data_IF_990866894976
#
_entry.id   IF_990866894976
#
_cell.length_a   1.000
_cell.length_b   1.000
_cell.length_c   1.000
_cell.angle_alpha   90.00
_cell.angle_beta   90.00
_cell.angle_gamma   90.00
#
_symmetry.space_group_name_H-M   'P 1'
#
loop_
_entity.id
_entity.type
_entity.pdbx_description
1 polymer ?
#
# COMPACT_ATOMS: atom_id res chain seq x y z
N UNK A 1 -14.00 4.45 13.65
CA UNK A 1 -13.87 5.88 13.74
C UNK A 1 -12.59 6.54 14.48
N UNK A 2 -12.27 6.05 15.16
CA UNK A 2 -10.81 6.75 15.22
C UNK A 2 -9.66 6.63 14.42
N UNK A 3 -10.03 5.83 13.79
CA UNK A 3 -8.67 5.45 12.10
C UNK A 3 -8.92 6.22 11.08
N UNK A 4 -10.50 6.96 10.85
CA UNK A 4 -10.95 7.88 10.04
C UNK A 4 -10.37 8.61 10.02
N UNK A 5 -10.37 9.37 11.72
CA UNK A 5 -9.94 11.01 12.13
C UNK A 5 -8.67 10.69 11.47
N UNK A 6 -7.73 9.61 11.55
CA UNK A 6 -6.51 10.16 11.30
C UNK A 6 -6.13 9.92 10.26
N UNK A 7 -6.72 9.48 8.96
CA UNK A 7 -6.30 9.50 7.68
C UNK A 7 -7.14 10.22 7.31
N UNK A 8 -8.21 11.10 7.50
CA UNK A 8 -8.79 12.53 6.95
C UNK A 8 -7.71 13.52 7.00
N UNK A 9 -7.32 13.50 8.05
CA UNK A 9 -6.27 14.50 8.77
C UNK A 9 -5.07 14.27 8.29
N UNK A 10 -4.38 13.23 7.88
CA UNK A 10 -2.88 13.49 7.34
C UNK A 10 -3.26 13.36 5.75
N UNK A 11 -4.43 12.84 5.30
CA UNK A 11 -4.71 13.07 3.71
C UNK A 11 -5.30 14.30 3.47
N UNK A 12 -6.06 15.09 4.45
CA UNK A 12 -6.43 16.08 3.83
C UNK A 12 -6.04 17.66 4.71
N UNK A 13 -6.37 17.30 6.18
CA UNK A 13 -6.36 18.61 6.99
C UNK A 13 -4.96 19.03 6.95
N UNK A 14 -4.10 18.43 7.46
CA UNK A 14 -2.48 18.82 7.43
C UNK A 14 -1.78 19.32 6.10
N UNK A 15 -1.63 18.45 4.83
CA UNK A 15 -1.80 19.03 3.43
C UNK A 15 -2.38 20.25 2.94
N UNK A 16 -3.30 20.54 3.85
CA UNK A 16 -4.10 21.37 3.12
C UNK A 16 -3.35 22.40 4.29
N UNK A 17 -3.69 22.64 5.38
CA UNK A 17 -2.76 23.45 6.77
C UNK A 17 -1.49 23.95 5.83
N UNK A 18 -0.69 22.89 5.76
CA UNK A 18 0.51 23.25 5.28
C UNK A 18 0.91 24.19 3.95
N UNK A 19 -0.23 23.79 3.16
CA UNK A 19 -0.38 24.51 1.71
C UNK A 19 -0.48 25.89 1.57
N UNK A 20 -2.02 25.72 2.52
CA UNK A 20 -2.25 27.20 2.78
C UNK A 20 -1.95 27.89 3.88
N UNK A 21 -0.72 27.44 4.72
CA UNK A 21 0.60 28.33 5.35
C UNK A 21 1.23 28.54 3.98
N UNK A 22 2.18 27.69 3.42
CA UNK A 22 3.19 27.92 2.84
C UNK A 22 2.42 29.38 1.55
N UNK A 23 1.34 29.31 1.15
CA UNK A 23 0.96 30.25 0.59
C UNK A 23 0.61 31.18 0.93
N UNK A 24 0.01 31.65 3.00
CA UNK A 24 -0.50 32.78 3.19
C UNK A 24 0.66 33.18 3.98
N UNK A 25 1.54 32.91 4.30
CA UNK A 25 2.67 33.14 5.48
C UNK A 25 3.64 34.67 4.37
N UNK A 26 3.32 35.38 5.05
CA UNK A 26 4.74 36.73 5.11
C UNK A 26 6.69 35.84 5.38
N UNK A 27 6.98 36.02 4.49
CA UNK A 27 7.98 35.98 4.99
C UNK A 27 9.09 36.90 4.67
N UNK A 28 10.18 36.99 5.86
CA UNK A 28 11.24 38.05 6.19
C UNK A 28 12.52 38.27 5.33
N UNK A 29 12.59 36.53 4.98
CA UNK A 29 13.79 36.45 3.78
C UNK A 29 13.64 35.08 3.26
N UNK A 30 14.61 34.54 2.47
CA UNK A 30 14.30 33.43 1.18
C UNK A 30 14.99 32.64 1.84
N UNK A 31 15.71 32.33 3.04
CA UNK A 31 16.24 31.73 3.82
C UNK A 31 14.97 30.49 4.47
N UNK A 32 13.57 31.46 4.95
CA UNK A 32 12.65 31.21 5.87
C UNK A 32 11.64 30.36 4.91
N UNK A 33 12.00 30.56 3.13
CA UNK A 33 10.79 30.63 2.74
C UNK A 33 11.10 29.17 2.31
N UNK A 34 12.40 28.71 2.37
CA UNK A 34 13.52 27.74 1.62
C UNK A 34 12.97 26.18 2.76
N UNK A 35 13.11 26.80 3.81
CA UNK A 35 12.70 25.96 4.76
C UNK A 35 11.17 25.95 4.57
N UNK A 36 10.56 26.60 4.75
CA UNK A 36 8.80 26.35 4.86
C UNK A 36 8.53 25.58 3.49
N UNK A 37 9.02 25.44 2.53
CA UNK A 37 9.12 25.04 1.20
C UNK A 37 9.42 23.34 1.61
N UNK A 38 10.62 23.44 2.07
CA UNK A 38 11.39 22.26 2.28
C UNK A 38 10.60 21.20 3.15
N UNK A 39 9.32 21.73 4.47
CA UNK A 39 8.25 21.21 5.27
C UNK A 39 7.52 20.67 4.45
N UNK A 40 6.83 21.19 3.29
CA UNK A 40 5.52 20.88 2.77
C UNK A 40 5.50 20.12 1.52
N UNK A 41 7.20 20.05 1.14
CA UNK A 41 7.49 19.08 -0.05
C UNK A 41 7.81 18.16 0.08
N UNK A 42 8.51 18.03 1.23
CA UNK A 42 8.91 16.58 1.95
C UNK A 42 7.74 15.82 2.70
N UNK A 43 6.56 16.19 3.19
CA UNK A 43 5.27 15.78 3.27
C UNK A 43 4.43 15.33 2.45
N UNK A 44 4.51 16.22 1.27
CA UNK A 44 3.85 15.66 0.17
C UNK A 44 4.38 14.89 -0.56
N UNK A 45 5.60 14.68 -0.67
CA UNK A 45 6.56 13.41 -0.86
C UNK A 45 6.28 11.93 -0.36
N UNK A 46 6.03 11.86 1.21
CA UNK A 46 6.53 11.72 1.96
C UNK A 46 4.11 10.84 1.67
N UNK A 47 3.37 11.69 1.83
CA UNK A 47 2.13 11.20 1.98
C UNK A 47 2.22 10.87 0.39
N UNK A 48 1.96 11.30 -0.63
CA UNK A 48 2.25 11.00 -2.02
C UNK A 48 2.32 9.33 -2.31
N UNK A 49 3.75 8.72 -1.38
CA UNK A 49 4.27 7.70 -1.63
C UNK A 49 4.06 6.54 -0.95
N UNK A 50 2.84 7.19 0.92
CA UNK A 50 2.90 5.85 1.93
C UNK A 50 1.61 6.05 1.87
N UNK A 51 0.86 7.27 1.43
CA UNK A 51 -1.03 7.38 1.79
C UNK A 51 -1.76 6.23 0.84
N UNK A 52 -2.56 6.19 1.44
CA UNK A 52 -3.95 5.07 1.34
C UNK A 52 -5.14 6.05 -0.08
N UNK A 53 -4.10 6.11 -0.73
CA UNK A 53 -4.94 6.78 -1.98
C UNK A 53 -6.61 5.68 -2.12
N UNK A 54 -6.31 4.93 -2.25
CA UNK A 54 -7.15 3.98 -2.55
C UNK A 54 -8.55 3.96 -2.33
N UNK A 55 -8.55 4.69 -0.84
CA UNK A 55 -9.66 5.04 -0.25
C UNK A 55 -10.48 6.33 -0.60
N UNK A 56 -10.20 7.15 -1.13
CA UNK A 56 -10.18 8.97 -1.44
C UNK A 56 -10.33 8.94 -2.78
N UNK A 57 -9.78 7.97 -3.84
CA UNK A 57 -9.69 8.09 -5.16
C UNK A 57 -7.93 7.85 -5.38
N UNK A 58 -8.20 7.10 -6.39
CA UNK A 58 -5.86 7.18 -6.79
C UNK A 58 -5.32 8.17 -7.17
N UNK A 59 -6.24 9.03 -7.80
CA UNK A 59 -6.11 10.49 -9.08
C UNK A 59 -6.10 11.62 -7.55
N UNK A 60 -6.98 11.20 -6.91
CA UNK A 60 -6.30 12.88 -5.80
C UNK A 60 -5.18 12.85 -5.16
N UNK A 61 -4.25 11.67 -5.01
CA UNK A 61 -2.79 11.77 -4.65
C UNK A 61 -2.12 13.04 -5.55
N UNK A 62 -2.60 13.20 -6.25
CA UNK A 62 -1.55 14.52 -7.65
C UNK A 62 -2.23 15.78 -7.60
N UNK A 63 -3.85 15.88 -6.67
CA UNK A 63 -4.05 17.22 -6.41
C UNK A 63 -2.89 17.90 -5.44
N UNK A 64 -2.63 17.38 -4.26
CA UNK A 64 -1.59 18.16 -2.97
C UNK A 64 -0.20 18.73 -4.20
N UNK A 65 0.28 17.63 -4.72
CA UNK A 65 1.25 18.11 -5.45
C UNK A 65 0.77 19.51 -6.35
N UNK A 66 -0.17 19.34 -7.21
CA UNK A 66 -0.87 20.65 -7.99
C UNK A 66 -0.68 21.77 -7.13
N UNK A 67 -1.12 21.56 -5.91
CA UNK A 67 -1.82 22.96 -5.23
C UNK A 67 -0.49 23.43 -4.74
N UNK A 68 0.67 22.58 -4.01
CA UNK A 68 1.91 23.06 -3.31
C UNK A 68 2.49 23.68 -4.99
N UNK A 69 3.10 23.32 -6.21
CA UNK A 69 3.34 23.85 -7.06
C UNK A 69 3.02 25.40 -7.71
N UNK A 70 1.26 25.31 -7.41
CA UNK A 70 0.74 26.39 -7.57
C UNK A 70 1.25 27.45 -6.18
N UNK A 71 0.87 27.08 -4.83
CA UNK A 71 1.36 27.83 -3.62
C UNK A 71 2.86 28.16 -4.07
N UNK A 72 3.87 27.08 -4.31
CA UNK A 72 5.61 27.53 -4.75
C UNK A 72 5.80 28.29 -5.32
N UNK A 73 4.99 29.00 -6.56
CA UNK A 73 5.27 29.78 -7.38
C UNK A 73 4.63 31.29 -7.19
N UNK A 74 3.52 30.97 -6.64
CA UNK A 74 3.15 32.42 -5.78
C UNK A 74 4.20 32.78 -4.92
N UNK A 75 5.12 31.87 -3.81
CA UNK A 75 5.91 32.10 -2.88
C UNK A 75 7.22 32.52 -3.78
N UNK A 76 7.68 31.81 -4.44
CA UNK A 76 8.98 32.40 -5.52
C UNK A 76 8.96 33.63 -5.86
N UNK A 77 7.61 34.18 -6.19
CA UNK A 77 6.99 35.57 -6.99
C UNK A 77 7.47 36.80 -5.84
N UNK A 78 6.71 36.52 -4.60
CA UNK A 78 7.10 37.27 -3.61
C UNK A 78 8.16 37.49 -2.57
N UNK A 79 9.09 37.00 -3.31
CA UNK A 79 10.35 36.41 -2.72
C UNK A 79 11.49 37.38 -3.03
N UNK A 80 11.36 37.89 -4.52
CA UNK A 80 11.82 39.10 -5.49
C UNK A 80 12.31 40.12 -4.88
N UNK A 81 11.65 40.21 -3.99
CA UNK A 81 12.19 41.68 -3.27
C UNK A 81 12.53 41.64 -2.05
N UNK A 82 12.91 40.12 -1.35
CA UNK A 82 13.08 39.97 0.09
C UNK A 82 14.97 39.50 0.09
N UNK A 83 15.44 40.02 1.07
CA UNK A 83 17.20 39.56 1.43
C UNK A 83 17.25 37.98 1.38
N UNK A 84 18.34 37.33 1.04
CA UNK A 84 18.48 36.03 1.47
C UNK A 84 18.26 35.47 2.68
N UNK A 85 19.06 36.59 3.75
CA UNK A 85 18.88 36.45 5.23
C UNK A 85 18.30 37.54 5.78
N UNK A 86 17.86 37.36 6.83
CA UNK A 86 17.17 38.30 8.03
C UNK A 86 17.32 38.05 9.35
N UNK A 87 18.12 38.91 9.89
CA UNK A 87 18.27 38.57 11.96
C UNK A 87 16.94 37.52 12.21
N UNK A 88 17.30 37.09 13.18
CA UNK A 88 15.73 36.43 13.61
C UNK A 88 15.48 36.44 15.02
N UNK A 89 14.12 36.57 15.28
CA UNK A 89 14.14 36.59 17.04
C UNK A 89 13.60 35.13 17.31
N UNK A 90 13.99 35.32 18.70
CA UNK A 90 13.92 33.84 19.74
C UNK A 90 12.91 32.96 19.43
N UNK A 91 11.77 33.54 18.87
CA UNK A 91 10.55 32.84 18.57
C UNK A 91 10.93 31.84 17.03
N UNK A 92 11.38 32.82 16.13
CA UNK A 92 11.62 32.35 15.13
C UNK A 92 12.45 31.42 14.28
N UNK A 93 13.56 31.76 15.56
CA UNK A 93 14.50 30.71 15.39
C UNK A 93 14.25 29.75 16.10
N UNK A 94 13.31 29.28 16.85
CA UNK A 94 12.21 27.66 17.53
C UNK A 94 11.42 27.38 16.31
N UNK A 95 10.84 28.08 15.30
CA UNK A 95 10.07 27.95 14.01
C UNK A 95 10.91 27.06 13.17
N UNK A 96 12.09 27.83 13.04
CA UNK A 96 12.81 27.37 12.07
C UNK A 96 13.33 25.66 12.02
N UNK A 97 13.48 25.67 13.94
CA UNK A 97 14.27 24.08 14.21
C UNK A 97 13.19 23.40 14.33
N UNK A 98 11.75 23.50 14.28
CA UNK A 98 10.52 23.35 14.60
C UNK A 98 10.47 22.45 13.10
N UNK A 99 10.26 23.28 11.90
CA UNK A 99 10.14 23.16 10.95
C UNK A 99 11.21 21.86 10.11
N UNK A 100 12.44 22.49 10.52
CA UNK A 100 13.60 21.50 9.74
C UNK A 100 13.37 20.22 11.06
N UNK A 101 13.66 19.92 11.89
CA UNK A 101 13.35 18.76 12.63
C UNK A 101 11.85 17.90 11.70
N UNK A 102 10.92 18.55 11.97
CA UNK A 102 9.69 17.91 10.91
C UNK A 102 10.03 17.55 9.50
N UNK A 103 10.55 18.66 8.78
CA UNK A 103 11.47 18.08 7.48
C UNK A 103 11.98 17.01 7.23
N UNK A 104 13.13 16.74 8.19
CA UNK A 104 13.93 15.34 8.19
C UNK A 104 13.16 14.40 8.96
N UNK A 105 12.25 14.32 9.46
CA UNK A 105 11.25 13.24 10.02
C UNK A 105 11.03 12.73 8.28
N UNK A 106 10.19 13.66 8.18
CA UNK A 106 9.23 13.06 6.23
C UNK A 106 10.20 13.23 5.64
N UNK A 107 11.52 13.95 5.03
CA UNK A 107 12.37 13.52 4.15
C UNK A 107 13.04 12.04 4.54
N UNK A 108 13.10 11.57 5.94
CA UNK A 108 13.57 10.17 6.30
C UNK A 108 12.34 9.36 6.05
N UNK A 109 11.38 9.54 6.38
CA UNK A 109 9.93 8.65 5.84
C UNK A 109 10.06 8.53 4.48
N UNK A 110 10.04 9.50 3.75
CA UNK A 110 10.25 9.24 2.18
C UNK A 110 11.55 8.82 1.70
N UNK A 111 12.34 8.89 1.72
CA UNK A 111 13.92 8.25 1.58
C UNK A 111 13.22 6.63 1.77
N UNK A 112 12.58 6.13 3.43
CA UNK A 112 12.80 4.84 3.75
C UNK A 112 11.37 4.25 2.80
N UNK A 113 10.52 4.86 2.37
CA UNK A 113 9.49 4.51 0.88
C UNK A 113 10.12 4.50 -0.01
N UNK A 114 10.87 4.87 -0.66
CA UNK A 114 11.42 5.04 -1.63
C UNK A 114 12.09 3.91 -1.56
N UNK A 115 12.96 3.50 -0.45
CA UNK A 115 14.21 2.38 -0.38
C UNK A 115 13.26 0.93 -0.75
N UNK A 116 12.23 1.24 0.09
CA UNK A 116 11.52 0.15 -0.09
C UNK A 116 10.36 -0.18 -1.22
N UNK A 117 10.21 0.25 -2.61
CA UNK A 117 9.82 0.38 -3.50
C UNK A 117 11.32 -0.39 -4.30
N UNK A 118 11.80 -0.80 -4.01
CA UNK A 118 13.47 -1.90 -4.20
C UNK A 118 13.48 -2.96 -3.10
N UNK A 119 13.97 -4.02 -3.34
CA UNK A 119 13.91 -5.44 -2.89
C UNK A 119 15.48 -5.69 -2.90
N UNK A 120 16.06 -6.23 -1.42
CA UNK A 120 17.67 -7.19 -1.67
C UNK A 120 17.56 -8.45 -1.46
N UNK A 121 18.42 -9.29 -1.97
CA UNK A 121 18.25 -10.65 -2.54
C UNK A 121 18.12 -11.32 -3.08
N UNK A 122 17.07 -12.73 -3.73
CA UNK A 122 16.79 -13.43 -4.85
C UNK A 122 15.14 -12.96 -4.78
N UNK A 123 14.76 -13.07 -6.16
CA UNK A 123 13.15 -13.11 -6.28
C UNK A 123 12.58 -14.58 -7.13
N UNK A 124 11.97 -14.51 -6.78
CA UNK A 124 10.66 -15.42 -7.57
C UNK A 124 9.99 -14.37 -8.94
N UNK A 125 9.96 -14.97 -10.18
CA UNK A 125 9.98 -14.56 -11.31
C UNK A 125 8.39 -15.18 -11.90
N UNK A 126 7.15 -14.15 -11.55
CA UNK A 126 5.54 -14.79 -11.87
C UNK A 126 4.77 -13.87 -12.70
N UNK A 127 3.93 -14.51 -13.59
CA UNK A 127 3.00 -13.52 -14.18
C UNK A 127 1.67 -13.14 -13.28
N UNK A 128 1.62 -12.19 -13.60
CA UNK A 128 0.49 -11.57 -12.39
C UNK A 128 -0.83 -12.00 -12.30
N UNK A 129 -1.66 -12.55 -11.39
CA UNK A 129 -2.73 -13.58 -11.38
C UNK A 129 -3.69 -12.87 -11.83
N UNK A 130 -3.85 -11.71 -12.57
CA UNK A 130 -5.36 -11.10 -12.26
C UNK A 130 -5.09 -10.88 -13.83
N UNK A 131 -6.34 -10.22 -14.64
CA UNK A 131 -6.85 -9.78 -15.74
C UNK A 131 -7.66 -8.70 -15.85
N UNK A 132 -7.59 -8.43 -16.99
CA UNK A 132 -8.71 -7.61 -18.02
C UNK A 132 -9.28 -6.40 -16.72
N UNK A 133 -8.09 -5.52 -16.57
CA UNK A 133 -8.59 -4.13 -15.69
C UNK A 133 -7.43 -3.77 -15.04
N UNK A 134 -7.71 -2.65 -13.92
CA UNK A 134 -6.66 -1.64 -13.19
C UNK A 134 -7.03 -2.24 -12.02
N UNK A 135 -5.73 -2.64 -11.84
CA UNK A 135 -5.04 -3.41 -10.39
C UNK A 135 -4.45 -2.41 -9.52
N UNK A 136 -4.33 -2.30 -8.64
CA UNK A 136 -4.03 -1.65 -7.18
C UNK A 136 -3.27 -2.62 -6.39
N UNK A 137 -2.07 -1.92 -5.81
CA UNK A 137 -1.53 -2.53 -4.54
C UNK A 137 -1.75 -1.16 -3.06
N UNK A 138 -2.29 -1.81 -2.56
CA UNK A 138 -2.70 -1.47 -1.14
C UNK A 138 -1.59 -1.18 -0.49
N UNK A 139 -1.20 -2.65 -0.07
CA UNK A 139 -0.11 -2.76 0.48
C UNK A 139 1.30 -3.62 -0.32
N UNK A 140 2.58 -3.25 0.07
CA UNK A 140 3.80 -3.83 -1.08
C UNK A 140 4.58 -2.95 -0.62
N UNK A 141 6.04 -4.37 -0.99
CA UNK A 141 7.59 -3.22 -1.00
C UNK A 141 8.24 -4.02 0.13
N UNK A 142 9.45 -3.33 -0.38
CA UNK A 142 10.77 -3.75 1.48
C UNK A 142 10.23 -2.61 2.36
N UNK A 143 9.35 -2.25 2.85
CA UNK A 143 9.53 -1.68 3.96
C UNK A 143 8.46 -1.18 5.33
N UNK A 144 8.26 -0.78 6.02
CA UNK A 144 7.32 -1.09 7.20
C UNK A 144 6.68 0.62 7.08
N UNK A 145 7.33 1.51 5.81
CA UNK A 145 6.41 2.40 5.81
C UNK A 145 5.38 2.26 4.74
N UNK A 146 5.52 1.89 3.78
CA UNK A 146 4.77 1.19 2.50
C UNK A 146 4.20 -0.12 2.85
N UNK A 147 4.28 -0.86 3.69
CA UNK A 147 4.14 -2.40 3.64
C UNK A 147 3.85 -3.38 5.17
N UNK A 148 2.48 -2.98 5.46
CA UNK A 148 2.56 -3.34 6.82
C UNK A 148 2.63 -4.79 7.32
N UNK A 149 3.12 -5.55 6.46
CA UNK A 149 3.27 -7.20 6.68
C UNK A 149 5.08 -6.94 6.91
N UNK A 150 5.43 -6.20 6.64
CA UNK A 150 7.03 -6.10 8.04
C UNK A 150 6.86 -5.72 9.04
N UNK A 151 5.64 -5.23 9.69
CA UNK A 151 5.49 -5.38 10.94
C UNK A 151 4.75 -6.46 11.60
N UNK A 152 3.95 -7.08 11.08
CA UNK A 152 2.93 -8.10 11.77
C UNK A 152 3.95 -9.69 11.65
N UNK A 153 3.94 -9.61 10.15
CA UNK A 153 4.41 -10.88 9.94
C UNK A 153 6.13 -10.96 8.94
N UNK A 154 7.14 -10.42 10.06
CA UNK A 154 8.13 -9.81 9.23
C UNK A 154 9.38 -11.10 8.30
N UNK A 155 8.85 -11.83 8.35
CA UNK A 155 9.11 -13.19 8.03
C UNK A 155 8.78 -13.40 6.90
N UNK A 156 7.37 -14.08 6.68
CA UNK A 156 7.08 -15.05 5.67
C UNK A 156 6.13 -14.21 4.86
N UNK A 157 6.06 -13.23 5.38
CA UNK A 157 4.86 -11.94 4.80
C UNK A 157 5.62 -10.61 4.35
N UNK A 158 6.92 -10.72 4.36
CA UNK A 158 7.98 -9.14 4.03
C UNK A 158 7.59 -8.98 2.72
N UNK A 159 7.18 -9.38 2.00
CA UNK A 159 7.43 -8.58 0.75
C UNK A 159 5.89 -9.44 -0.27
N UNK A 160 4.49 -9.53 1.22
CA UNK A 160 3.13 -9.83 0.55
C UNK A 160 2.95 -8.74 -0.37
N UNK A 161 1.76 -8.92 -0.71
CA UNK A 161 1.16 -7.63 -2.16
C UNK A 161 -0.23 -7.97 -1.59
N UNK A 162 -1.15 -6.74 -1.12
CA UNK A 162 -2.43 -6.57 -1.10
C UNK A 162 -3.19 -5.99 -2.23
N UNK A 163 -3.67 -6.73 -3.14
CA UNK A 163 -3.99 -5.80 -4.36
C UNK A 163 -5.71 -6.06 -4.96
N UNK A 164 -6.00 -5.01 -4.93
CA UNK A 164 -7.65 -4.42 -5.66
C UNK A 164 -7.60 -3.92 -6.70
N UNK A 165 -8.86 -4.22 -7.08
CA UNK A 165 -9.36 -3.32 -8.25
C UNK A 165 -9.87 -1.95 -8.24
N UNK A 166 -9.12 -1.41 -8.91
CA UNK A 166 -10.21 0.08 -9.47
C UNK A 166 -11.23 0.45 -10.57
N UNK A 167 -12.19 1.05 -10.81
CA UNK A 167 -12.79 1.60 -11.51
C UNK A 167 -11.58 2.92 -12.14
N UNK A 168 -12.78 3.69 -13.73
CA UNK A 168 -11.61 4.37 -14.51
C UNK A 168 -11.08 5.67 -13.51
N UNK A 169 -12.38 5.90 -12.28
CA UNK A 169 -12.44 7.04 -11.70
C UNK A 169 -11.29 7.09 -10.59
N UNK A 170 -10.38 5.68 -10.47
CA UNK A 170 -9.51 5.54 -9.55
C UNK A 170 -10.14 4.64 -7.94
N UNK A 171 -11.59 4.49 -7.88
CA UNK A 171 -11.82 4.07 -6.84
C UNK A 171 -12.04 2.30 -7.05
N UNK A 172 -11.54 1.97 -5.35
CA UNK A 172 -11.84 0.81 -5.16
C UNK A 172 -12.90 0.07 -4.95
N UNK A 173 -14.37 1.07 -4.60
CA UNK A 173 -15.53 0.70 -4.54
C UNK A 173 -16.67 1.25 -4.83
N UNK A 174 -18.04 1.52 -5.02
CA UNK A 174 -18.91 1.90 -4.71
C UNK A 174 -19.38 2.52 -3.57
N UNK A 175 -18.93 3.43 -3.09
CA UNK A 175 -19.07 4.23 -1.95
C UNK A 175 -18.46 4.41 -1.26
N UNK A 176 -18.45 4.74 -0.04
CA UNK A 176 -17.01 4.69 1.21
C UNK A 176 -16.84 3.84 2.21
N UNK A 177 -16.52 3.06 2.29
CA UNK A 177 -16.60 1.65 3.37
C UNK A 177 -17.56 0.99 3.21
N UNK A 178 -18.52 0.70 2.00
CA UNK A 178 -19.18 -0.50 2.04
C UNK A 178 -19.56 -1.63 2.80
N UNK A 179 -20.51 -1.60 3.25
CA UNK A 179 -20.69 -3.18 3.98
C UNK A 179 -20.91 -4.34 2.94
N UNK A 180 -21.80 -4.24 2.27
CA UNK A 180 -21.42 -4.77 0.74
C UNK A 180 -20.57 -5.11 0.30
N UNK A 181 -19.99 -6.38 0.12
CA UNK A 181 -19.14 -7.09 -0.65
C UNK A 181 -19.11 -6.90 -2.34
N UNK A 182 -20.24 -6.73 -3.19
CA UNK A 182 -20.43 -6.44 -4.30
C UNK A 182 -20.28 -5.23 -4.58
N UNK A 183 -20.21 -4.23 -3.61
CA UNK A 183 -19.47 -3.12 -3.90
C UNK A 183 -18.07 -2.52 -4.12
N UNK A 184 -17.27 -3.55 -3.69
CA UNK A 184 -15.76 -3.46 -3.86
C UNK A 184 -16.02 -4.45 -5.06
N UNK A 185 -15.01 -3.67 -6.41
CA UNK A 185 -14.37 -3.93 -7.65
C UNK A 185 -13.95 -5.39 -7.45
N UNK A 186 -12.71 -5.30 -6.61
CA UNK A 186 -12.28 -6.74 -6.71
C UNK A 186 -12.95 -7.88 -6.32
N UNK A 187 -13.84 -7.62 -5.79
CA UNK A 187 -14.76 -8.90 -5.07
C UNK A 187 -15.20 -10.00 -6.17
N UNK A 188 -15.29 -11.08 -6.47
CA UNK A 188 -15.53 -12.13 -7.22
C UNK A 188 -14.68 -11.89 -8.86
N UNK A 189 -13.60 -10.71 -8.86
CA UNK A 189 -12.29 -10.94 -9.70
C UNK A 189 -11.72 -12.45 -9.85
N UNK A 190 -11.09 -12.94 -11.32
CA UNK A 190 -11.33 -14.01 -11.39
C UNK A 190 -9.27 -14.24 -10.80
N UNK A 191 -8.81 -15.04 -10.62
CA UNK A 191 -7.37 -15.22 -9.83
C UNK A 191 -6.78 -16.87 -10.49
N UNK A 192 -5.36 -16.71 -11.41
CA UNK A 192 -4.99 -17.17 -12.12
C UNK A 192 -3.58 -17.60 -11.61
N UNK A 193 -3.52 -18.85 -11.92
CA UNK A 193 -1.87 -19.15 -11.30
C UNK A 193 -0.46 -18.14 -11.80
N UNK A 194 0.24 -17.70 -10.71
CA UNK A 194 0.96 -16.77 -11.34
C UNK A 194 2.07 -17.73 -12.00
N UNK A 195 2.15 -18.98 -11.83
CA UNK A 195 3.11 -20.09 -12.37
C UNK A 195 2.64 -21.32 -12.44
N UNK A 196 3.70 -22.04 -13.30
CA UNK A 196 3.56 -23.50 -13.24
C UNK A 196 4.18 -24.13 -11.77
N UNK A 197 3.15 -25.05 -11.67
CA UNK A 197 3.52 -26.06 -10.18
C UNK A 197 2.30 -26.93 -9.55
N UNK A 198 2.90 -27.66 -8.31
CA UNK A 198 1.87 -28.19 -7.88
C UNK A 198 1.30 -27.89 -6.44
N UNK A 199 -0.24 -27.85 -6.72
CA UNK A 199 -0.74 -27.12 -5.09
C UNK A 199 -0.60 -28.17 -4.10
N UNK A 200 0.22 -27.96 -3.02
CA UNK A 200 0.49 -28.12 -1.74
C UNK A 200 -0.12 -28.44 -0.76
N UNK A 201 -1.41 -26.86 -0.91
CA UNK A 201 -2.68 -26.69 0.05
C UNK A 201 -3.73 -25.95 -0.58
N UNK A 202 -4.97 -25.84 0.42
CA UNK A 202 -6.01 -25.51 -0.57
C UNK A 202 -6.74 -25.28 1.18
N UNK A 203 -7.69 -24.25 1.20
CA UNK A 203 -8.16 -24.03 2.37
C UNK A 203 -9.66 -23.18 1.97
N UNK A 204 -10.68 -24.08 1.38
CA UNK A 204 -11.95 -23.36 0.84
C UNK A 204 -13.22 -23.19 1.57
N UNK A 205 -13.24 -23.27 2.97
CA UNK A 205 -14.30 -23.59 3.66
C UNK A 205 -14.52 -22.26 4.75
N UNK A 206 -13.98 -21.22 4.30
CA UNK A 206 -13.76 -19.91 5.54
C UNK A 206 -14.94 -18.61 4.23
N UNK A 207 -16.14 -18.22 5.56
CA UNK A 207 -16.81 -17.75 4.69
C UNK A 207 -16.40 -16.23 4.14
N UNK A 208 -16.92 -15.75 3.28
CA UNK A 208 -16.50 -14.17 2.93
C UNK A 208 -17.72 -13.56 3.99
N UNK A 209 -17.25 -12.46 4.91
CA UNK A 209 -17.63 -11.57 5.61
C UNK A 209 -17.35 -9.98 4.97
N UNK A 210 -18.20 -9.72 5.76
CA UNK A 210 -18.76 -8.24 5.36
C UNK A 210 -17.52 -7.10 6.46
N UNK A 211 -16.49 -6.10 5.82
CA UNK A 211 -15.42 -5.46 6.12
C UNK A 211 -15.69 -5.32 8.21
N UNK A 212 -17.08 -4.94 8.62
CA UNK A 212 -17.30 -4.51 9.47
C UNK A 212 -16.83 -6.00 11.02
N UNK A 213 -17.89 -6.97 10.42
CA UNK A 213 -17.46 -8.14 10.75
C UNK A 213 -16.18 -9.51 11.26
N UNK A 214 -15.26 -9.14 9.81
CA UNK A 214 -14.38 -9.38 9.77
C UNK A 214 -12.97 -8.55 10.81
N UNK A 215 -13.37 -7.48 11.01
CA UNK A 215 -12.74 -6.77 12.45
C UNK A 215 -12.37 -7.27 13.58
N UNK A 216 -11.20 -7.54 13.77
CA UNK A 216 -10.90 -8.29 15.35
C UNK A 216 -11.38 -9.75 15.02
N UNK A 217 -11.84 -10.21 13.90
CA UNK A 217 -11.54 -11.97 13.64
C UNK A 217 -10.49 -12.79 13.06
N UNK A 218 -9.82 -12.76 14.42
CA UNK A 218 -7.86 -13.40 14.43
C UNK A 218 -7.90 -14.88 13.67
N UNK A 219 -9.05 -15.27 14.08
CA UNK A 219 -9.73 -17.31 13.83
C UNK A 219 -9.56 -17.50 12.50
N UNK A 220 -9.99 -16.71 11.77
CA UNK A 220 -10.43 -17.21 10.46
C UNK A 220 -8.95 -16.61 9.55
N UNK A 221 -7.51 -16.19 10.07
CA UNK A 221 -6.57 -16.26 9.63
C UNK A 221 -5.76 -17.41 8.97
N UNK A 222 -5.45 -17.60 7.27
CA UNK A 222 -5.25 -16.44 6.92
C UNK A 222 -6.44 -16.26 6.01
N UNK A 223 -7.94 -16.86 5.76
CA UNK A 223 -8.75 -17.14 4.68
C UNK A 223 -8.81 -18.26 3.68
N UNK A 224 -9.54 -18.23 2.65
CA UNK A 224 -9.40 -19.29 1.51
C UNK A 224 -8.31 -18.99 1.15
N UNK A 225 -7.48 -20.03 0.35
CA UNK A 225 -6.20 -20.15 0.49
C UNK A 225 -5.72 -21.18 -0.65
N UNK A 226 -4.75 -20.62 -1.86
CA UNK A 226 -4.00 -22.06 -2.56
C UNK A 226 -2.95 -21.66 -2.46
N UNK A 227 -1.98 -22.54 -1.89
CA UNK A 227 -0.31 -22.46 -2.05
C UNK A 227 -0.10 -23.59 -2.95
N UNK A 228 1.32 -23.21 -3.93
CA UNK A 228 1.51 -23.51 -5.27
C UNK A 228 3.29 -23.73 -4.50
N UNK A 229 3.98 -25.13 -4.77
CA UNK A 229 5.32 -25.34 -4.90
C UNK A 229 5.64 -24.75 -6.54
N UNK A 230 6.05 -23.79 -6.32
CA UNK A 230 7.09 -23.86 -8.04
C UNK A 230 8.42 -23.69 -7.79
N UNK A 231 8.99 -24.72 -7.56
CA UNK A 231 10.57 -25.39 -7.83
C UNK A 231 11.21 -25.13 -6.28
N UNK A 232 10.42 -25.19 -5.08
CA UNK A 232 11.15 -24.78 -4.02
C UNK A 232 10.69 -23.62 -3.32
N UNK A 233 9.98 -23.00 -3.85
CA UNK A 233 9.65 -21.57 -3.89
C UNK A 233 7.89 -21.69 -3.62
N UNK A 234 7.53 -21.59 -2.43
CA UNK A 234 5.77 -21.47 -2.17
C UNK A 234 5.43 -20.22 -2.47
N UNK A 235 4.22 -20.21 -3.43
CA UNK A 235 3.19 -19.08 -3.13
C UNK A 235 2.17 -19.26 -3.21
N UNK A 236 1.56 -18.22 -2.20
CA UNK A 236 0.47 -18.35 -1.52
C UNK A 236 -0.73 -16.94 -2.87
N UNK A 237 -1.57 -17.62 -2.56
CA UNK A 237 -3.35 -16.87 -2.93
C UNK A 237 -4.00 -17.02 -2.01
N UNK A 238 -4.41 -15.84 -1.33
CA UNK A 238 -4.77 -15.93 -0.21
C UNK A 238 -6.40 -14.57 -0.41
N UNK A 239 -7.30 -15.02 0.52
CA UNK A 239 -8.65 -14.35 0.94
C UNK A 239 -9.73 -14.47 -0.51
N UNK A 240 -9.90 -15.47 -0.93
CA UNK A 240 -10.59 -16.26 -1.79
C UNK A 240 -11.76 -16.41 -1.58
N UNK A 241 -12.74 -16.28 -2.48
CA UNK A 241 -14.30 -16.47 -2.09
C UNK A 241 -14.55 -18.22 -1.54
N UNK A 242 -15.59 -18.15 -1.24
CA UNK A 242 -16.01 -19.24 -0.74
C UNK A 242 -16.26 -20.45 -1.19
N UNK A 243 -16.08 -21.54 -1.41
CA UNK A 243 -16.45 -22.70 -2.65
C UNK A 243 -15.95 -22.14 -3.78
N UNK A 244 -15.17 -21.36 -3.81
CA UNK A 244 -14.57 -20.55 -5.65
C UNK A 244 -13.49 -21.29 -5.97
N UNK A 245 -12.53 -22.26 -5.33
CA UNK A 245 -11.42 -22.77 -5.57
C UNK A 245 -11.50 -24.09 -6.66
N UNK A 246 -11.04 -23.99 -8.04
CA UNK A 246 -11.52 -25.15 -8.88
C UNK A 246 -9.96 -26.14 -8.55
N UNK A 247 -9.01 -26.40 -7.51
CA UNK A 247 -8.01 -27.14 -7.89
C UNK A 247 -8.18 -28.03 -6.05
N UNK A 248 -7.27 -28.74 -6.61
CA UNK A 248 -7.06 -29.56 -5.38
C UNK A 248 -5.68 -30.25 -5.11
N UNK A 249 -5.19 -30.26 -3.29
CA UNK A 249 -3.67 -30.31 -3.04
C UNK A 249 -3.48 -31.90 -4.28
N UNK A 250 -1.98 -32.02 -4.89
CA UNK A 250 -1.44 -33.03 -5.75
C UNK A 250 -1.69 -32.55 -7.25
N UNK A 251 -2.51 -31.48 -7.74
CA UNK A 251 -3.14 -30.87 -8.52
C UNK A 251 -1.51 -30.28 -9.45
N UNK A 252 -1.43 -30.46 -10.78
CA UNK A 252 -0.63 -29.90 -11.34
C UNK A 252 -1.43 -28.69 -11.93
N UNK A 253 -0.90 -27.45 -12.08
CA UNK A 253 -1.13 -26.12 -12.42
C UNK A 253 -0.45 -25.70 -13.54
N UNK A 254 -1.03 -24.93 -14.19
CA UNK A 254 0.04 -24.05 -15.16
C UNK A 254 -0.25 -22.48 -15.13
N UNK A 255 0.68 -22.17 -15.66
CA UNK A 255 0.63 -20.52 -15.45
C UNK A 255 -0.36 -20.26 -16.16
N UNK A 256 -1.47 -18.73 -15.49
CA UNK A 256 -2.22 -18.36 -16.30
C UNK A 256 -3.90 -19.68 -16.19
N UNK A 257 -4.04 -20.73 -15.71
CA UNK A 257 -4.63 -20.89 -15.29
C UNK A 257 -5.92 -20.26 -14.27
N UNK A 258 -7.23 -20.68 -13.98
CA UNK A 258 -7.62 -20.07 -13.47
C UNK A 258 -7.90 -21.46 -12.05
N UNK A 259 -7.60 -19.97 -10.39
CA UNK A 259 -7.53 -21.11 -9.45
C UNK A 259 -9.00 -20.72 -9.00
N UNK A 260 -9.83 -19.56 -9.05
CA UNK A 260 -10.84 -18.93 -7.98
C UNK A 260 -10.74 -18.12 -8.13
N UNK A 261 -11.94 -17.21 -6.75
CA UNK A 261 -12.16 -15.74 -7.36
C UNK A 261 -11.74 -15.09 -6.29
N UNK A 262 -11.57 -13.76 -6.28
CA UNK A 262 -11.33 -12.89 -4.75
C UNK A 262 -12.32 -12.80 -3.79
N UNK A 263 -11.97 -13.30 -2.43
CA UNK A 263 -13.31 -13.00 -1.95
C UNK A 263 -13.31 -12.25 -0.80
N UNK A 264 -13.90 -11.78 0.64
CA UNK A 264 -12.98 -11.06 1.76
C UNK A 264 -13.46 -12.78 3.04
N UNK A 265 -12.74 -13.72 2.99
CA UNK A 265 -12.45 -15.07 3.71
C UNK A 265 -11.29 -15.03 4.57
N UNK A 266 -11.20 -14.22 6.02
CA UNK A 266 -9.97 -13.92 6.34
C UNK A 266 -9.43 -12.28 6.84
N UNK A 267 -8.63 -12.24 7.44
CA UNK A 267 -8.28 -10.67 7.80
C UNK A 267 -6.61 -10.77 7.90
N UNK A 268 -5.88 -9.91 7.81
CA UNK A 268 -4.63 -9.79 8.09
C UNK A 268 -5.05 -8.78 9.98
N UNK A 269 -4.49 -9.89 10.84
CA UNK A 269 -4.89 -8.72 12.21
C UNK A 269 -4.04 -7.43 12.11
N UNK A 270 -4.47 -6.45 12.83
CA UNK A 270 -3.94 -5.60 12.44
C UNK A 270 -4.98 -4.09 12.84
N UNK A 271 -4.46 -3.21 14.01
CA UNK A 271 -5.83 -2.18 14.56
C UNK A 271 -6.04 -1.15 13.10
N UNK A 272 -6.08 -1.57 12.25
CA UNK A 272 -6.13 -0.38 11.12
C UNK A 272 -7.41 -0.60 10.31
N UNK A 273 -8.21 -2.04 10.64
CA UNK A 273 -9.25 -2.42 9.64
C UNK A 273 -9.54 -2.03 7.92
N UNK A 274 -8.25 -1.86 7.34
CA UNK A 274 -7.85 -1.26 6.28
C UNK A 274 -7.88 -2.27 5.13
N UNK A 275 -7.41 -3.76 5.61
CA UNK A 275 -7.29 -4.59 5.33
C UNK A 275 -8.59 -5.93 5.16
N UNK A 276 -9.67 -5.09 5.59
CA UNK A 276 -11.12 -5.75 5.59
C UNK A 276 -11.58 -6.32 4.50
N UNK A 277 -11.38 -4.92 3.23
CA UNK A 277 -12.02 -4.60 1.88
C UNK A 277 -11.67 -6.27 1.20
N UNK A 278 -12.64 -6.35 0.14
CA UNK A 278 -11.99 -7.91 -0.85
C UNK A 278 -10.48 -7.04 -1.37
N UNK A 279 -9.93 -8.17 -1.21
CA UNK A 279 -8.62 -7.75 -1.97
C UNK A 279 -7.92 -9.12 -1.95
N UNK A 280 -7.07 -9.53 -3.65
CA UNK A 280 -5.98 -10.65 -3.52
C UNK A 280 -4.66 -10.30 -2.26
N UNK A 281 -5.02 -10.81 -1.80
CA UNK A 281 -3.26 -11.34 -0.80
C UNK A 281 -2.21 -12.15 -1.40
N UNK A 282 -1.32 -11.79 -2.11
CA UNK A 282 -0.02 -12.75 -2.47
C UNK A 282 0.62 -12.77 -1.78
N UNK A 283 1.50 -13.71 -1.53
CA UNK A 283 2.98 -14.05 -1.28
C UNK A 283 4.12 -14.94 -1.65
N UNK A 284 5.23 -14.89 -1.44
CA UNK A 284 5.77 -15.86 -1.54
C UNK A 284 7.16 -16.37 -0.56
N UNK A 285 7.22 -17.85 -0.40
CA UNK A 285 8.07 -18.15 0.78
C UNK A 285 9.17 -19.16 0.58
N UNK A 286 10.46 -19.71 0.97
CA UNK A 286 11.14 -20.47 0.68
C UNK A 286 10.66 -21.40 1.34
N UNK A 287 10.00 -22.97 0.23
CA UNK A 287 9.99 -24.43 0.66
C UNK A 287 11.03 -24.68 2.40
N UNK A 288 10.26 -24.59 3.18
CA UNK A 288 10.49 -25.06 4.44
C UNK A 288 10.43 -26.52 4.85
N UNK A 289 11.15 -26.86 5.71
CA UNK A 289 11.12 -28.27 5.79
C UNK A 289 9.53 -28.76 6.94
N UNK A 290 8.96 -29.92 7.06
CA UNK A 290 8.06 -30.19 7.71
C UNK A 290 7.92 -29.66 9.17
N UNK A 291 8.86 -29.32 9.83
CA UNK A 291 9.21 -29.08 11.58
C UNK A 291 9.50 -27.07 11.71
N UNK A 292 9.54 -26.81 9.95
CA UNK A 292 9.44 -24.92 10.50
C UNK A 292 7.87 -24.71 10.15
N UNK A 293 7.92 -23.85 11.52
CA UNK A 293 6.38 -22.91 11.90
C UNK A 293 6.24 -22.43 10.39
N UNK A 294 5.38 -22.17 10.10
CA UNK A 294 4.52 -20.73 9.11
C UNK A 294 5.82 -19.69 9.37
N UNK A 295 5.91 -18.97 10.76
CA UNK A 295 6.01 -17.96 11.01
C UNK A 295 7.93 -17.67 11.02
N UNK A 296 8.55 -19.02 10.79
CA UNK A 296 10.20 -19.05 10.29
C UNK A 296 10.22 -19.42 8.85
N UNK A 297 9.48 -19.17 7.99
CA UNK A 297 9.57 -19.52 6.37
C UNK A 297 9.82 -18.46 5.56
N UNK A 298 11.37 -18.35 5.20
CA UNK A 298 11.93 -16.88 4.42
C UNK A 298 11.13 -16.39 3.19
N UNK A 299 10.46 -15.04 3.74
CA UNK A 299 9.77 -14.15 2.46
C UNK A 299 10.65 -14.24 1.24
N UNK A 300 10.09 -14.31 0.02
CA UNK A 300 10.75 -13.93 -1.18
C UNK A 300 10.18 -13.14 -1.98
N UNK A 301 10.75 -11.92 -2.37
CA UNK A 301 10.80 -11.33 -3.39
C UNK A 301 9.82 -11.78 -4.49
N UNK A 302 8.88 -10.78 -5.23
CA UNK A 302 8.22 -11.36 -6.19
C UNK A 302 8.23 -10.23 -7.68
N UNK A 303 8.56 -10.83 -8.74
CA UNK A 303 8.67 -10.21 -9.84
C UNK A 303 7.19 -10.82 -10.71
N UNK A 304 6.38 -9.33 -11.23
CA UNK A 304 5.80 -9.51 -12.10
C UNK A 304 5.82 -8.85 -13.13
N UNK A 305 6.49 -9.58 -14.54
CA UNK A 305 7.03 -9.00 -15.45
C UNK A 305 8.52 -8.53 -15.62
N UNK A 306 9.24 -8.82 -14.39
CA UNK A 306 10.69 -8.18 -14.15
C UNK A 306 10.48 -7.89 -13.17
N UNK A 307 8.94 -6.47 -12.68
CA UNK A 307 8.90 -5.50 -11.71
C UNK A 307 8.54 -5.88 -10.50
N UNK A 308 9.98 -5.30 -9.62
CA UNK A 308 9.57 -5.43 -8.05
C UNK A 308 7.88 -4.36 -8.00
N UNK A 309 7.05 -5.08 -7.34
CA UNK A 309 5.64 -4.35 -7.08
C UNK A 309 5.58 -3.57 -6.17
N UNK A 310 5.17 -2.79 -5.39
CA UNK A 310 5.40 -1.86 -3.87
C UNK A 310 4.01 -1.12 -3.84
N UNK A 311 3.68 -0.66 -2.59
CA UNK A 311 2.47 0.27 -2.61
C UNK A 311 2.47 1.38 -3.44
N UNK A 312 0.72 1.63 -3.78
CA UNK A 312 0.57 2.47 -4.58
C UNK A 312 0.84 2.65 -6.40
N UNK A 313 1.26 1.06 -6.61
CA UNK A 313 1.79 1.29 -8.42
C UNK A 313 0.47 0.57 -9.08
N UNK A 314 -0.17 0.99 -9.98
CA UNK A 314 -1.19 0.84 -10.88
C UNK A 314 -0.67 -0.21 -11.71
N UNK A 315 -1.61 -1.22 -11.77
CA UNK A 315 -1.37 -2.50 -12.63
C UNK A 315 -2.36 -2.58 -13.87
N UNK A 316 -1.78 -2.48 -15.19
CA UNK A 316 -3.01 -2.05 -16.40
C UNK A 316 -2.72 -3.53 -16.71
N UNK A 317 -3.82 -4.07 -16.81
CA UNK A 317 -3.54 -5.41 -17.24
C UNK A 317 -5.09 -5.75 -18.78
N UNK A 318 -4.11 -6.17 -20.06
CA UNK A 318 -4.86 -5.88 -21.33
C UNK A 318 -6.21 -7.15 -20.98
#
# INVERSE_FOLDING_TARGET
MFNLIILLTEHFVIPAVFTVWLWKRLYKSKFDAIFMALLVGVYIHYIYRGGEWHLFGYYFRYFWGAAFLVALLRMVYQLRSLPFWSPKTRKEKFGLYFMGFFSAVFLGLGIWACRGTTFRGEAVSLSFPLKNGNFYVIEGGDSPVINNHHRFFPVPEKFSLEVVKLDNAGRYARGFFPEELTAYFAFGEKVYSPCTGIVVSVIDSLPDLPPSELAGKEDVFPGNQVIIDHGGVWVYLSRLKLHSISVQPGDTVHTGQLLGEIGNSGLLGGPFGLTAAPHLHIQATRKSGPENSYYEREGVAMLFGGKFLAKNTLIETL
#
